data_IF_903992090846
#
_entry.id   IF_903992090846
#
_cell.length_a   1.000
_cell.length_b   1.000
_cell.length_c   1.000
_cell.angle_alpha   90.00
_cell.angle_beta   90.00
_cell.angle_gamma   90.00
#
_symmetry.space_group_name_H-M   'P 1'
#
loop_
_entity.id
_entity.type
_entity.pdbx_description
1 polymer ?
#
# COMPACT_ATOMS: atom_id res chain seq x y z
N UNK A 1 5.60 32.48 -15.93
CA UNK A 1 6.39 32.89 -14.90
C UNK A 1 5.35 32.01 -13.59
N UNK A 2 6.67 31.07 -13.63
CA UNK A 2 6.46 29.51 -12.20
C UNK A 2 5.75 30.05 -11.52
N UNK A 3 4.70 29.47 -11.48
CA UNK A 3 4.02 29.57 -9.93
C UNK A 3 4.74 28.66 -8.97
N UNK A 4 5.06 29.60 -8.17
CA UNK A 4 5.73 28.59 -6.84
C UNK A 4 5.12 28.63 -5.52
N UNK A 5 3.65 27.44 -5.84
CA UNK A 5 2.96 26.98 -4.87
C UNK A 5 3.43 26.78 -3.83
N UNK A 6 3.84 26.96 -2.49
CA UNK A 6 4.23 26.91 -1.37
C UNK A 6 4.02 25.28 -1.09
N UNK A 7 5.12 24.10 -0.51
CA UNK A 7 4.74 23.08 -0.22
C UNK A 7 3.50 22.65 0.65
N UNK A 8 2.93 23.54 1.40
CA UNK A 8 1.67 23.59 2.18
C UNK A 8 0.59 23.55 1.29
N UNK A 9 0.68 24.52 -0.01
CA UNK A 9 -0.82 24.53 -0.45
C UNK A 9 -0.83 23.02 -1.43
N UNK A 10 0.19 22.60 -1.83
CA UNK A 10 0.82 21.05 -2.99
C UNK A 10 -0.44 20.13 -1.73
N UNK A 11 0.09 20.01 -0.56
CA UNK A 11 -0.68 19.31 0.50
C UNK A 11 -1.68 19.28 0.54
N UNK A 12 -2.62 20.88 0.67
CA UNK A 12 -3.98 20.65 0.65
C UNK A 12 -4.69 20.30 -0.80
N UNK A 13 -3.93 20.80 -1.71
CA UNK A 13 -4.71 20.20 -3.02
C UNK A 13 -4.71 19.13 -2.59
N UNK A 14 -3.69 17.95 -2.43
CA UNK A 14 -3.76 16.69 -2.63
C UNK A 14 -4.76 16.36 -1.75
N UNK A 15 -5.10 16.34 -0.46
CA UNK A 15 -5.42 15.99 0.60
C UNK A 15 -7.30 15.83 -0.10
N UNK A 16 -7.42 17.68 -0.68
CA UNK A 16 -8.74 17.66 -1.30
C UNK A 16 -8.99 16.61 -2.96
N UNK A 17 -8.08 16.55 -3.30
CA UNK A 17 -8.17 15.63 -4.61
C UNK A 17 -8.18 14.43 -4.08
N UNK A 18 -7.51 13.98 -3.25
CA UNK A 18 -8.06 12.52 -2.81
C UNK A 18 -9.14 12.14 -2.27
N UNK A 19 -10.19 13.17 -1.28
CA UNK A 19 -10.83 13.05 -0.76
C UNK A 19 -11.95 12.35 -1.67
N UNK A 20 -12.36 13.60 -2.86
CA UNK A 20 -12.71 13.71 -4.09
C UNK A 20 -12.84 12.25 -4.55
N UNK A 21 -11.25 11.65 -5.06
CA UNK A 21 -10.77 10.47 -5.56
C UNK A 21 -11.89 9.35 -4.81
N UNK A 22 -11.38 9.46 -3.26
CA UNK A 22 -11.77 8.79 -2.49
C UNK A 22 -13.52 8.41 -2.26
N UNK A 23 -14.53 9.53 -2.64
CA UNK A 23 -15.62 9.46 -2.72
C UNK A 23 -16.24 8.69 -3.91
N UNK A 24 -15.64 8.78 -5.23
CA UNK A 24 -15.85 8.51 -6.39
C UNK A 24 -15.27 7.49 -6.48
N UNK A 25 -14.56 6.82 -5.84
CA UNK A 25 -13.68 5.34 -5.66
C UNK A 25 -14.60 4.59 -4.81
N UNK A 26 -15.57 4.97 -3.57
CA UNK A 26 -16.11 4.27 -2.95
C UNK A 26 -17.18 4.20 -3.77
N UNK A 27 -18.18 5.08 -4.65
CA UNK A 27 -19.12 4.84 -5.25
C UNK A 27 -19.22 3.63 -6.15
N UNK A 28 -18.18 3.65 -6.72
CA UNK A 28 -17.77 2.27 -7.51
C UNK A 28 -17.17 1.00 -7.41
N UNK A 29 -17.06 1.19 -6.11
CA UNK A 29 -16.64 -0.19 -5.64
C UNK A 29 -18.01 -0.76 -5.31
N UNK A 30 -19.30 -0.62 -4.92
CA UNK A 30 -20.76 -0.65 -4.19
C UNK A 30 -21.03 -0.97 -5.35
N UNK A 31 -20.94 -0.51 -6.60
CA UNK A 31 -21.26 -0.60 -7.83
C UNK A 31 -20.79 -1.58 -8.96
N UNK A 32 -20.06 -2.58 -8.53
CA UNK A 32 -19.44 -3.62 -9.29
C UNK A 32 -18.26 -3.61 -9.79
N UNK A 33 -17.39 -2.72 -10.17
CA UNK A 33 -16.35 -2.22 -10.43
C UNK A 33 -15.18 -2.03 -9.71
N UNK A 34 -15.30 -2.40 -8.45
CA UNK A 34 -13.93 -2.30 -7.36
C UNK A 34 -13.52 -1.07 -7.35
N UNK A 35 -12.19 -1.05 -6.90
CA UNK A 35 -11.38 -0.03 -6.38
C UNK A 35 -10.23 0.36 -7.77
N UNK A 36 -10.19 1.67 -8.36
CA UNK A 36 -8.97 1.88 -9.36
C UNK A 36 -7.57 1.75 -8.80
N UNK A 37 -7.22 0.98 -8.71
CA UNK A 37 -5.59 0.64 -7.83
C UNK A 37 -4.73 1.47 -8.80
N UNK A 38 -4.82 1.56 -10.04
CA UNK A 38 -3.33 2.20 -11.11
C UNK A 38 -3.65 3.47 -10.36
N UNK A 39 -4.86 4.54 -9.70
CA UNK A 39 -4.95 5.85 -9.61
C UNK A 39 -4.42 5.52 -8.50
N UNK A 40 -5.15 4.67 -7.47
CA UNK A 40 -4.18 4.20 -5.85
C UNK A 40 -2.64 4.25 -5.65
N UNK A 41 -2.37 3.35 -7.01
CA UNK A 41 -1.19 3.22 -6.68
C UNK A 41 0.09 4.66 -7.44
N UNK A 42 -0.84 5.56 -8.09
CA UNK A 42 0.18 6.89 -8.64
C UNK A 42 -0.03 7.79 -7.51
N UNK A 43 -1.47 8.11 -6.57
CA UNK A 43 -1.64 8.84 -5.44
C UNK A 43 -0.45 8.56 -4.27
N UNK A 44 -0.04 6.82 -3.96
CA UNK A 44 0.60 6.67 -3.22
C UNK A 44 2.23 6.68 -3.50
N UNK A 45 2.76 6.80 -5.22
CA UNK A 45 3.53 6.99 -5.11
C UNK A 45 4.37 8.88 -4.87
N UNK A 46 3.27 9.61 -5.68
CA UNK A 46 3.43 11.06 -5.35
C UNK A 46 3.59 11.49 -3.57
N UNK A 47 2.59 10.65 -3.14
CA UNK A 47 2.41 10.86 -1.52
C UNK A 47 3.93 10.56 -0.72
N UNK A 48 4.37 9.41 -1.21
CA UNK A 48 5.83 8.50 -0.57
C UNK A 48 6.75 9.98 -1.00
N UNK A 49 7.17 9.88 -1.99
CA UNK A 49 8.34 10.35 -2.91
C UNK A 49 7.93 12.12 -2.79
N UNK A 50 6.81 12.54 -2.75
CA UNK A 50 6.44 14.03 -2.99
C UNK A 50 6.29 14.77 -1.48
N UNK A 51 5.60 13.74 -0.91
CA UNK A 51 4.96 15.11 0.28
C UNK A 51 5.26 14.54 1.56
N UNK A 52 5.86 13.27 1.55
CA UNK A 52 6.15 12.46 2.90
C UNK A 52 8.38 12.43 2.40
N UNK A 53 8.79 12.83 1.34
CA UNK A 53 10.04 12.89 1.20
C UNK A 53 10.26 14.28 0.72
N UNK A 54 11.80 14.59 1.37
CA UNK A 54 12.14 15.67 1.39
C UNK A 54 13.15 15.52 0.04
N UNK A 55 13.25 14.85 -0.83
CA UNK A 55 14.37 14.32 -1.86
C UNK A 55 14.06 15.07 -3.03
N UNK A 56 12.81 15.75 -3.58
CA UNK A 56 12.61 15.92 -4.88
C UNK A 56 12.73 17.55 -4.91
N UNK A 57 12.77 18.41 -5.67
CA UNK A 57 12.72 19.87 -6.34
C UNK A 57 11.26 19.91 -6.20
N UNK A 58 11.11 21.38 -5.97
CA UNK A 58 9.80 21.97 -5.95
C UNK A 58 9.25 21.87 -7.10
N UNK A 59 9.86 22.23 -7.91
CA UNK A 59 9.41 22.45 -9.65
C UNK A 59 9.25 20.97 -10.36
N UNK A 60 9.62 19.81 -9.83
CA UNK A 60 9.24 18.93 -10.34
C UNK A 60 8.51 17.92 -9.81
N UNK A 61 7.93 18.05 -7.98
CA UNK A 61 7.19 17.71 -7.68
C UNK A 61 5.49 18.84 -8.31
N UNK A 62 5.53 19.66 -8.43
CA UNK A 62 4.40 20.50 -8.94
C UNK A 62 3.97 19.95 -9.88
N UNK A 63 4.86 19.89 -11.33
CA UNK A 63 4.60 19.24 -12.67
C UNK A 63 3.83 17.66 -12.89
N UNK A 64 4.66 16.90 -11.45
CA UNK A 64 3.92 15.68 -11.07
C UNK A 64 2.67 15.38 -10.48
N UNK A 65 2.80 16.54 -9.84
CA UNK A 65 1.28 16.71 -8.83
C UNK A 65 0.28 16.93 -10.45
N UNK A 66 -0.02 18.22 -10.85
CA UNK A 66 -0.66 18.80 -11.95
C UNK A 66 -1.24 17.33 -13.01
N UNK A 67 -0.34 16.56 -13.33
CA UNK A 67 -0.48 15.17 -14.07
C UNK A 67 -1.62 14.68 -13.46
N UNK A 68 -0.88 13.94 -12.22
CA UNK A 68 -2.18 13.48 -11.44
C UNK A 68 -3.36 13.59 -10.97
N UNK A 69 -3.09 15.27 -10.95
CA UNK A 69 -4.61 15.50 -10.23
C UNK A 69 -5.70 15.83 -12.02
N UNK A 70 -4.76 15.91 -12.59
CA UNK A 70 -5.91 15.77 -13.78
C UNK A 70 -6.40 14.27 -14.39
N UNK A 71 -5.29 13.40 -13.84
CA UNK A 71 -6.13 12.26 -14.64
C UNK A 71 -6.91 11.70 -13.50
N UNK A 72 -6.78 12.00 -11.98
CA UNK A 72 -8.33 12.19 -11.33
C UNK A 72 -9.36 12.75 -11.02
N UNK A 73 -8.84 13.77 -11.50
CA UNK A 73 -9.77 15.01 -12.19
C UNK A 73 -10.55 14.29 -13.38
N UNK A 74 -10.28 13.96 -14.08
CA UNK A 74 -10.69 13.16 -15.49
C UNK A 74 -11.90 11.60 -15.28
N UNK A 75 -11.01 11.04 -14.07
CA UNK A 75 -11.87 9.73 -13.46
C UNK A 75 -13.02 10.29 -12.39
N UNK A 76 -12.88 11.46 -11.40
CA UNK A 76 -14.52 11.80 -10.96
C UNK A 76 -15.26 12.06 -12.11
N UNK A 77 -14.66 13.22 -13.01
CA UNK A 77 -15.98 13.58 -14.17
C UNK A 77 -16.41 12.48 -15.08
N UNK A 78 -15.46 11.16 -15.26
CA UNK A 78 -15.93 10.08 -15.83
C UNK A 78 -17.05 9.30 -15.06
N UNK A 79 -17.22 9.34 -13.53
CA UNK A 79 -17.90 8.59 -12.34
C UNK A 79 -19.29 9.32 -12.76
N UNK A 80 -19.22 10.63 -12.19
CA UNK A 80 -20.54 11.64 -12.44
C UNK A 80 -21.43 11.09 -13.74
N UNK A 81 -20.65 11.52 -15.44
CA UNK A 81 -20.96 11.33 -15.79
C UNK A 81 -21.87 9.81 -16.33
N UNK A 82 -21.13 8.66 -15.79
CA UNK A 82 -21.57 7.65 -16.14
C UNK A 82 -22.33 7.18 -15.51
N UNK A 83 -22.61 7.24 -13.64
CA UNK A 83 -23.54 6.77 -12.47
C UNK A 83 -23.82 8.09 -11.67
N UNK A 84 -24.10 9.36 -12.22
CA UNK A 84 -25.40 10.06 -11.52
C UNK A 84 -24.56 10.68 -10.19
N UNK A 85 -24.04 10.12 -10.16
CA UNK A 85 -23.22 11.22 -8.73
C UNK A 85 -22.87 12.17 -8.46
N UNK A 86 -23.01 13.36 -7.76
CA UNK A 86 -22.45 14.37 -7.59
C UNK A 86 -21.65 14.33 -6.23
N UNK A 87 -20.28 14.70 -6.49
CA UNK A 87 -19.03 14.38 -5.34
C UNK A 87 -19.33 15.58 -4.19
N UNK A 88 -19.37 15.59 -2.86
CA UNK A 88 -19.46 17.02 -2.47
C UNK A 88 -18.44 16.84 -1.76
N UNK A 89 -17.50 18.29 -2.46
CA UNK A 89 -16.42 18.80 -2.27
C UNK A 89 -16.09 19.20 -0.52
N UNK A 90 -15.89 18.60 0.63
CA UNK A 90 -15.82 18.87 1.56
C UNK A 90 -14.10 20.02 1.79
N UNK A 91 -14.70 20.94 1.08
CA UNK A 91 -13.41 22.07 1.62
C UNK A 91 -13.04 21.76 3.25
N UNK A 92 -11.77 21.24 3.22
CA UNK A 92 -10.84 21.12 4.37
C UNK A 92 -11.33 22.34 5.51
N UNK A 93 -12.00 22.34 6.45
CA UNK A 93 -11.97 23.18 7.53
C UNK A 93 -11.27 22.90 8.57
N UNK A 94 -10.52 22.40 8.53
CA UNK A 94 -9.53 22.14 9.87
C UNK A 94 -8.42 21.87 9.16
N UNK A 95 -7.29 22.63 9.98
CA UNK A 95 -5.52 22.29 10.21
C UNK A 95 -5.49 21.11 11.20
N UNK A 96 -4.97 20.37 10.78
CA UNK A 96 -5.05 18.84 11.69
C UNK A 96 -4.23 19.32 12.43
N UNK A 97 -4.20 18.87 13.68
CA UNK A 97 -3.02 19.51 14.86
C UNK A 97 -2.32 18.83 14.70
N UNK A 98 -1.14 19.40 14.27
CA UNK A 98 0.08 18.91 13.73
C UNK A 98 1.31 17.95 14.68
N UNK A 99 0.95 18.02 16.13
CA UNK A 99 1.53 17.33 16.78
C UNK A 99 1.07 15.89 17.23
N UNK A 100 -0.35 15.08 16.37
CA UNK A 100 -0.67 14.25 15.85
C UNK A 100 -0.21 13.84 14.87
N UNK A 101 -0.60 14.52 13.72
CA UNK A 101 0.16 14.30 12.24
C UNK A 101 1.31 13.74 12.59
N UNK A 102 2.55 14.33 13.21
CA UNK A 102 3.84 14.24 13.46
C UNK A 102 3.69 12.79 13.69
N UNK A 103 3.21 12.24 14.71
CA UNK A 103 2.64 10.73 15.26
C UNK A 103 3.09 9.74 13.86
N UNK A 104 2.43 10.24 13.04
CA UNK A 104 2.01 9.37 11.86
C UNK A 104 3.33 8.93 10.87
N UNK A 105 4.34 9.97 11.23
CA UNK A 105 5.76 10.06 10.82
C UNK A 105 6.47 8.40 10.80
N UNK A 106 6.20 7.94 11.79
CA UNK A 106 7.25 7.32 11.98
C UNK A 106 6.71 5.79 11.33
N UNK A 107 5.43 5.73 11.36
CA UNK A 107 4.54 4.54 10.71
C UNK A 107 4.55 4.70 9.06
N UNK A 108 4.32 6.42 8.32
CA UNK A 108 4.65 6.63 7.09
C UNK A 108 6.15 6.60 6.80
N UNK A 109 6.88 6.44 7.66
CA UNK A 109 8.55 5.74 7.57
C UNK A 109 8.57 4.50 7.44
N UNK A 110 7.87 3.90 7.92
CA UNK A 110 8.00 1.95 8.41
C UNK A 110 7.56 1.46 6.75
N UNK A 111 6.49 2.40 6.30
CA UNK A 111 5.31 1.54 5.28
C UNK A 111 6.23 2.51 3.90
N UNK A 112 7.20 3.10 3.61
CA UNK A 112 7.75 3.66 2.81
C UNK A 112 9.18 2.58 3.10
N UNK A 113 9.38 2.40 3.54
CA UNK A 113 11.06 1.71 4.10
C UNK A 113 10.59 -0.10 3.60
N UNK A 114 9.03 -0.45 4.09
CA UNK A 114 8.64 -1.80 3.84
C UNK A 114 8.36 -1.94 2.12
N UNK A 115 7.84 -0.67 1.52
CA UNK A 115 7.80 -0.85 0.10
C UNK A 115 9.09 -0.88 -0.92
N UNK A 116 10.59 0.05 0.01
CA UNK A 116 11.13 -0.15 -0.79
C UNK A 116 12.30 -1.32 -0.99
N UNK A 117 12.04 -2.06 0.67
CA UNK A 117 12.47 -3.14 0.66
C UNK A 117 11.81 -4.42 -0.24
N UNK A 118 10.82 -4.34 -0.20
CA UNK A 118 10.12 -5.19 -1.22
C UNK A 118 10.55 -4.61 -2.54
N UNK A 119 10.22 -3.68 -3.20
CA UNK A 119 10.54 -3.80 -4.46
C UNK A 119 12.16 -4.01 -4.98
N UNK A 120 13.74 -3.51 -4.12
CA UNK A 120 14.96 -4.75 -3.76
C UNK A 120 14.30 -6.38 -3.73
N UNK A 121 13.63 -6.36 -3.31
CA UNK A 121 13.41 -8.04 -3.07
C UNK A 121 13.00 -8.40 -4.30
N UNK A 122 11.98 -7.49 -5.00
CA UNK A 122 11.68 -8.04 -6.25
C UNK A 122 12.68 -8.03 -7.72
N UNK A 123 13.51 -7.37 -7.73
CA UNK A 123 14.47 -6.63 -8.71
C UNK A 123 15.50 -7.75 -8.19
N UNK A 124 15.46 -8.42 -7.14
CA UNK A 124 16.68 -9.03 -7.02
C UNK A 124 16.60 -10.74 -7.35
N UNK A 125 14.68 -10.68 -8.05
CA UNK A 125 14.66 -12.03 -8.16
C UNK A 125 15.21 -12.43 -9.82
N UNK A 126 15.70 -13.79 -10.28
CA UNK A 126 16.12 -13.79 -11.57
C UNK A 126 14.28 -13.93 -12.41
N UNK A 127 14.14 -14.08 -13.80
CA UNK A 127 12.69 -14.75 -13.83
C UNK A 127 12.13 -15.82 -13.78
N UNK A 128 13.13 -17.02 -13.16
CA UNK A 128 12.56 -18.21 -13.36
C UNK A 128 12.02 -18.44 -11.24
N UNK A 129 12.81 -17.94 -10.75
CA UNK A 129 12.23 -17.16 -8.97
C UNK A 129 10.31 -16.65 -9.21
N UNK A 130 10.40 -15.75 -10.19
CA UNK A 130 9.29 -14.99 -10.23
C UNK A 130 8.13 -16.03 -11.11
N UNK A 131 8.80 -17.08 -11.89
CA UNK A 131 7.41 -17.94 -12.11
C UNK A 131 7.11 -19.33 -11.26
N UNK A 132 8.29 -19.12 -10.74
CA UNK A 132 8.24 -20.30 -9.52
C UNK A 132 7.55 -20.06 -8.06
N UNK A 133 7.24 -18.33 -8.05
CA UNK A 133 6.43 -17.93 -7.33
C UNK A 133 5.58 -17.43 -7.81
N UNK A 134 4.99 -17.05 -9.14
CA UNK A 134 3.82 -17.33 -9.34
C UNK A 134 2.70 -18.92 -9.47
N UNK A 135 3.62 -19.21 -10.35
CA UNK A 135 2.82 -20.74 -9.86
C UNK A 135 2.92 -21.28 -8.61
N UNK A 136 3.37 -21.09 -7.54
CA UNK A 136 2.97 -21.75 -5.99
C UNK A 136 1.93 -20.84 -6.04
N UNK A 137 1.91 -19.71 -6.24
CA UNK A 137 0.82 -19.07 -5.61
C UNK A 137 -0.18 -18.92 -6.00
N UNK A 138 -0.55 -19.20 -7.53
CA UNK A 138 -2.04 -19.83 -8.11
C UNK A 138 -2.15 -20.80 -8.23
N UNK A 139 -1.15 -21.72 -7.74
CA UNK A 139 -1.66 -23.24 -7.61
C UNK A 139 -2.09 -23.40 -5.87
N UNK A 140 -1.89 -22.90 -4.91
CA UNK A 140 -2.27 -22.72 -3.80
C UNK A 140 -3.55 -22.18 -3.68
N UNK A 141 -3.76 -20.69 -4.57
CA UNK A 141 -4.77 -20.28 -4.61
C UNK A 141 -6.34 -20.47 -5.56
N UNK A 142 -5.82 -21.59 -6.29
CA UNK A 142 -7.21 -22.15 -7.44
C UNK A 142 -7.44 -23.42 -6.41
N UNK A 143 -6.24 -24.32 -5.87
CA UNK A 143 -7.03 -25.30 -5.06
C UNK A 143 -7.78 -24.82 -3.53
N UNK A 144 -7.08 -23.73 -3.01
CA UNK A 144 -8.30 -23.47 -2.04
C UNK A 144 -9.72 -23.07 -2.16
N UNK A 145 -9.95 -22.37 -3.64
CA UNK A 145 -11.19 -21.53 -3.66
C UNK A 145 -11.76 -22.30 -4.39
N UNK A 146 -11.31 -23.28 -5.05
CA UNK A 146 -11.74 -24.43 -6.13
C UNK A 146 -11.59 -25.88 -6.78
N UNK A 147 -10.70 -26.25 -5.40
CA UNK A 147 -10.08 -27.48 -5.14
C UNK A 147 -9.52 -27.80 -6.84
N UNK A 148 -9.07 -27.07 -7.63
CA UNK A 148 -7.93 -27.17 -8.55
C UNK A 148 -6.68 -27.49 -8.29
N UNK A 149 -6.89 -28.86 -8.91
CA UNK A 149 -5.27 -29.78 -9.24
C UNK A 149 -4.90 -30.22 -10.35
N UNK A 150 -5.25 -29.38 -11.50
CA UNK A 150 -4.86 -29.31 -13.01
C UNK A 150 -3.73 -28.56 -13.00
N UNK A 151 -2.29 -29.06 -12.23
CA UNK A 151 -1.05 -28.45 -12.55
C UNK A 151 -0.79 -28.00 -13.84
N UNK A 152 -1.24 -28.74 -14.98
CA UNK A 152 -0.26 -28.60 -16.00
C UNK A 152 -1.02 -27.78 -16.93
N UNK A 153 -1.96 -27.23 -16.54
CA UNK A 153 -3.00 -26.22 -17.53
C UNK A 153 -2.63 -25.06 -16.18
N UNK A 154 -1.90 -24.97 -14.81
CA UNK A 154 -1.51 -23.68 -14.48
C UNK A 154 -0.32 -23.39 -15.11
N UNK A 155 0.86 -24.18 -15.02
CA UNK A 155 1.94 -23.91 -15.94
C UNK A 155 1.96 -23.69 -17.02
N UNK A 156 0.85 -23.92 -18.08
CA UNK A 156 0.84 -23.17 -19.66
C UNK A 156 0.02 -21.95 -18.96
N UNK A 157 -0.69 -21.33 -18.01
CA UNK A 157 -1.43 -20.33 -17.75
C UNK A 157 -0.24 -19.27 -17.70
N UNK A 158 0.99 -20.14 -16.95
CA UNK A 158 2.01 -19.03 -16.55
C UNK A 158 2.69 -18.67 -17.29
N UNK A 159 3.32 -19.41 -18.21
CA UNK A 159 4.16 -19.56 -19.56
C UNK A 159 3.15 -18.28 -20.29
N UNK A 160 2.56 -18.14 -20.53
CA UNK A 160 1.19 -17.49 -21.51
C UNK A 160 1.59 -15.81 -20.70
N UNK A 161 1.27 -15.93 -19.39
CA UNK A 161 1.55 -14.27 -18.23
C UNK A 161 2.90 -14.03 -18.75
N UNK A 162 4.04 -14.73 -18.69
CA UNK A 162 5.42 -14.46 -18.27
C UNK A 162 5.84 -13.51 -19.63
N UNK A 163 5.65 -14.01 -20.99
CA UNK A 163 5.76 -13.62 -22.04
C UNK A 163 5.64 -11.95 -22.03
N UNK A 164 5.08 -11.44 -21.40
CA UNK A 164 5.27 -9.96 -21.27
C UNK A 164 5.79 -9.37 -20.34
N UNK A 165 6.92 -8.35 -20.56
CA UNK A 165 7.99 -8.34 -19.65
C UNK A 165 7.57 -7.38 -18.55
N UNK A 166 8.05 -7.58 -17.24
CA UNK A 166 8.12 -7.79 -15.88
C UNK A 166 7.69 -6.31 -15.48
N UNK A 167 6.91 -6.25 -14.75
CA UNK A 167 6.26 -4.90 -13.94
C UNK A 167 6.35 -5.52 -12.37
N UNK A 168 7.41 -4.60 -11.79
CA UNK A 168 7.24 -5.00 -9.91
C UNK A 168 5.91 -4.42 -9.71
N UNK A 169 4.91 -5.19 -9.52
CA UNK A 169 3.78 -4.22 -9.02
C UNK A 169 3.83 -4.50 -7.55
N UNK A 170 2.74 -3.47 -6.93
CA UNK A 170 2.95 -3.19 -5.65
C UNK A 170 1.59 -4.51 -5.15
N UNK A 171 1.21 -5.42 -4.32
CA UNK A 171 0.52 -6.24 -3.86
C UNK A 171 -0.73 -5.47 -4.00
N UNK A 172 -1.86 -5.72 -4.51
CA UNK A 172 -3.39 -5.48 -3.99
C UNK A 172 -3.77 -4.88 -2.67
N UNK A 173 -3.21 -5.67 -1.85
CA UNK A 173 -3.28 -5.60 -0.29
C UNK A 173 -2.81 -4.14 0.19
N UNK A 174 -1.92 -4.16 -0.09
CA UNK A 174 -0.72 -2.77 0.46
C UNK A 174 -1.32 -1.70 -0.23
N UNK A 175 -2.10 -1.33 -1.92
CA UNK A 175 -2.64 -0.34 -2.09
C UNK A 175 -4.21 -0.18 -1.67
N UNK A 176 -4.78 -1.34 -0.99
CA UNK A 176 -5.37 -1.08 -0.28
C UNK A 176 -5.45 -0.62 1.09
N UNK A 177 -5.01 -0.86 1.66
CA UNK A 177 -4.12 -0.63 3.26
C UNK A 177 -3.59 1.02 3.32
N UNK A 178 -3.39 1.58 1.92
CA UNK A 178 -2.43 2.68 1.69
C UNK A 178 -3.58 3.68 1.52
N UNK A 179 -4.64 3.33 0.38
CA UNK A 179 -6.18 3.99 0.10
C UNK A 179 -6.50 4.17 1.58
N UNK A 180 -7.28 2.98 2.53
CA UNK A 180 -7.83 3.44 3.29
C UNK A 180 -6.69 4.36 4.40
N UNK A 181 -5.37 4.23 4.47
CA UNK A 181 -4.83 5.13 4.99
C UNK A 181 -5.43 6.54 4.91
N UNK A 182 -5.02 6.83 3.40
CA UNK A 182 -5.49 8.40 3.00
C UNK A 182 -7.12 8.28 3.76
N UNK A 183 -7.95 8.14 3.06
CA UNK A 183 -9.39 8.00 3.52
C UNK A 183 -9.63 8.74 5.06
N UNK A 184 -9.00 7.91 6.06
CA UNK A 184 -8.59 8.20 7.48
C UNK A 184 -7.94 9.79 7.29
N UNK A 185 -7.11 9.84 7.19
CA UNK A 185 -6.33 11.26 7.29
C UNK A 185 -6.98 12.54 6.37
N UNK A 186 -7.59 11.75 5.20
CA UNK A 186 -9.00 12.84 4.52
C UNK A 186 -9.73 13.48 5.72
N UNK A 187 -10.19 12.48 6.46
CA UNK A 187 -11.56 12.40 7.31
C UNK A 187 -11.23 13.54 8.58
N UNK A 188 -9.87 12.86 9.01
CA UNK A 188 -8.85 13.80 9.93
C UNK A 188 -9.03 15.23 9.81
N UNK A 189 -8.67 15.32 8.48
CA UNK A 189 -7.94 16.85 8.00
C UNK A 189 -9.48 17.74 7.64
N UNK A 190 -10.70 17.20 7.34
CA UNK A 190 -12.11 17.55 7.47
C UNK A 190 -12.89 17.90 8.59
N UNK A 191 -12.42 17.11 9.53
CA UNK A 191 -13.20 17.56 10.57
C UNK A 191 -12.54 18.67 11.73
N UNK A 192 -13.79 19.43 12.41
CA UNK A 192 -13.34 20.02 13.38
C UNK A 192 -13.13 19.34 15.18
N UNK A 193 -13.78 18.06 14.88
CA UNK A 193 -14.00 17.42 16.22
C UNK A 193 -13.01 16.61 16.47
N UNK A 194 -11.91 17.10 17.69
CA UNK A 194 -10.97 16.36 18.06
C UNK A 194 -10.42 14.76 18.11
N UNK A 195 -11.95 14.37 18.78
CA UNK A 195 -12.52 13.20 18.83
C UNK A 195 -12.18 12.02 17.64
N UNK A 196 -12.84 12.62 16.95
CA UNK A 196 -12.92 11.97 15.67
C UNK A 196 -11.56 11.59 15.01
N UNK A 197 -10.89 13.11 14.65
CA UNK A 197 -9.87 13.42 14.14
C UNK A 197 -8.55 12.59 14.63
N UNK A 198 -8.48 12.26 16.29
CA UNK A 198 -7.82 11.14 17.02
C UNK A 198 -7.90 9.59 16.48
N UNK A 199 -9.51 9.59 16.49
CA UNK A 199 -9.47 8.25 15.84
C UNK A 199 -9.35 8.11 14.26
N UNK A 200 -9.45 8.52 13.79
CA UNK A 200 -8.95 8.35 12.64
C UNK A 200 -7.68 8.32 12.11
N UNK A 201 -6.91 9.71 12.92
CA UNK A 201 -5.34 9.36 12.99
C UNK A 201 -5.07 7.76 13.67
N UNK A 202 -5.53 7.11 14.47
CA UNK A 202 -5.03 5.85 14.91
C UNK A 202 -5.29 5.37 13.81
N UNK A 203 -7.06 4.91 13.45
CA UNK A 203 -7.51 4.11 12.28
C UNK A 203 -6.07 4.29 11.06
N UNK A 204 -5.69 5.52 10.33
CA UNK A 204 -4.57 5.71 9.64
C UNK A 204 -3.34 4.66 9.93
N UNK A 205 -2.31 4.58 11.58
CA UNK A 205 -1.33 4.48 11.46
C UNK A 205 -1.75 2.95 11.11
N UNK A 206 -2.80 2.20 12.19
CA UNK A 206 -2.99 0.65 11.93
C UNK A 206 -3.16 0.37 10.03
N UNK A 207 -3.65 0.90 9.25
CA UNK A 207 -3.60 0.75 7.91
C UNK A 207 -1.98 0.79 7.47
N UNK A 208 -1.42 1.82 7.73
CA UNK A 208 0.40 1.84 7.30
C UNK A 208 1.07 0.41 7.75
N UNK A 209 0.45 0.08 9.41
CA UNK A 209 1.11 -0.82 9.84
C UNK A 209 0.90 -2.10 9.24
N UNK A 210 -0.45 -2.50 8.83
CA UNK A 210 -0.92 -3.75 8.39
C UNK A 210 -0.30 -3.69 6.82
N UNK A 211 -0.33 -2.60 5.98
CA UNK A 211 0.60 -2.45 4.60
C UNK A 211 1.91 -2.83 5.08
N UNK A 212 2.61 -2.59 5.37
CA UNK A 212 4.30 -2.98 6.30
C UNK A 212 4.24 -4.67 6.58
N UNK A 213 3.45 -5.37 7.36
CA UNK A 213 3.36 -6.26 7.26
C UNK A 213 3.48 -7.35 6.47
N UNK A 214 2.05 -6.59 5.72
CA UNK A 214 1.69 -7.55 4.25
C UNK A 214 3.24 -7.76 3.58
N UNK A 215 3.75 -6.40 3.47
CA UNK A 215 5.15 -6.22 2.50
C UNK A 215 6.10 -7.47 3.01
N UNK A 216 6.47 -7.77 4.12
CA UNK A 216 7.39 -8.47 4.97
C UNK A 216 6.90 -9.82 4.57
N UNK A 217 5.45 -9.96 5.05
CA UNK A 217 5.21 -11.42 4.88
C UNK A 217 5.15 -12.11 3.58
N UNK A 218 5.27 -11.29 2.36
CA UNK A 218 4.95 -11.65 0.90
C UNK A 218 6.66 -12.14 0.79
N UNK A 219 7.87 -10.98 1.22
CA UNK A 219 9.14 -11.17 1.43
C UNK A 219 9.58 -12.49 1.50
N UNK A 220 9.51 -12.63 2.81
CA UNK A 220 9.98 -14.07 3.59
C UNK A 220 9.62 -15.30 3.11
N UNK A 221 7.58 -15.40 2.94
CA UNK A 221 6.56 -16.07 2.24
C UNK A 221 7.78 -16.80 0.88
N UNK A 222 7.79 -15.75 -0.28
CA UNK A 222 8.93 -15.30 -1.73
C UNK A 222 10.18 -16.15 -1.77
N UNK A 223 10.77 -15.98 -0.26
CA UNK A 223 12.08 -16.24 -0.31
C UNK A 223 12.15 -17.51 0.01
N UNK A 224 10.87 -18.11 0.97
CA UNK A 224 10.81 -19.36 0.78
C UNK A 224 10.37 -20.33 -0.22
N UNK A 225 9.85 -20.14 -0.99
CA UNK A 225 9.63 -20.32 -2.10
C UNK A 225 10.72 -20.74 -3.31
N UNK A 226 11.46 -19.62 -3.12
CA UNK A 226 12.82 -19.72 -4.26
C UNK A 226 13.88 -20.82 -3.90
N UNK A 227 13.77 -20.30 -2.65
CA UNK A 227 15.28 -21.19 -2.27
C UNK A 227 14.84 -22.36 -1.14
N UNK A 228 15.03 -23.63 -1.81
CA UNK A 228 15.40 -25.00 -0.93
C UNK A 228 15.77 -25.55 0.27
N UNK A 229 17.16 -24.37 0.58
CA UNK A 229 17.34 -24.56 2.18
C UNK A 229 17.15 -24.07 3.34
N UNK A 230 16.38 -25.30 3.93
CA UNK A 230 15.55 -24.88 5.48
C UNK A 230 16.51 -24.08 6.16
N UNK A 231 16.46 -22.52 6.39
CA UNK A 231 16.87 -21.87 7.80
C UNK A 231 15.95 -22.14 8.97
N UNK A 232 16.58 -23.29 9.33
CA UNK A 232 15.84 -23.32 10.78
C UNK A 232 15.31 -22.80 12.41
N UNK A 233 16.20 -21.53 11.95
CA UNK A 233 15.93 -20.69 12.98
C UNK A 233 14.89 -19.30 12.04
N UNK A 234 14.97 -19.44 11.14
CA UNK A 234 14.18 -18.30 11.07
C UNK A 234 13.09 -18.95 10.28
N UNK A 235 12.43 -20.54 10.65
CA UNK A 235 10.91 -20.89 10.67
C UNK A 235 10.88 -20.58 11.81
N UNK A 236 11.55 -20.83 13.48
CA UNK A 236 11.50 -21.03 14.54
C UNK A 236 11.12 -19.46 14.70
N UNK A 237 11.82 -18.73 14.45
CA UNK A 237 11.39 -17.07 14.69
C UNK A 237 10.21 -16.67 13.88
N UNK A 238 9.82 -17.48 12.59
CA UNK A 238 8.42 -17.09 11.93
C UNK A 238 7.42 -17.78 12.36
N UNK A 239 7.50 -19.04 13.69
CA UNK A 239 6.35 -19.28 14.20
C UNK A 239 5.99 -18.63 15.89
N UNK A 240 7.30 -18.05 16.34
CA UNK A 240 6.91 -17.54 17.37
C UNK A 240 6.56 -16.14 16.86
N UNK A 241 6.74 -15.41 16.02
CA UNK A 241 5.96 -14.10 16.20
C UNK A 241 4.64 -14.41 15.23
N UNK A 242 4.73 -15.45 14.82
CA UNK A 242 2.89 -15.96 14.11
C UNK A 242 2.16 -16.37 15.37
N UNK A 243 2.62 -16.56 16.23
CA UNK A 243 1.93 -17.14 17.43
C UNK A 243 1.43 -15.67 18.39
N UNK A 244 2.71 -14.98 18.66
CA UNK A 244 2.87 -13.50 19.55
C UNK A 244 1.62 -12.50 18.37
N UNK A 245 1.34 -12.85 17.00
CA UNK A 245 0.00 -12.26 16.49
C UNK A 245 -0.96 -12.61 16.80
N UNK A 246 -1.22 -13.93 16.89
CA UNK A 246 -2.52 -14.95 17.36
C UNK A 246 -2.99 -14.36 18.11
N UNK A 247 -2.15 -14.81 19.39
CA UNK A 247 -2.54 -14.19 20.91
C UNK A 247 -2.61 -12.54 21.45
N UNK A 248 -2.00 -11.69 20.11
CA UNK A 248 -1.98 -10.39 20.15
C UNK A 248 -3.56 -9.78 19.64
N UNK A 249 -4.29 -10.48 19.11
CA UNK A 249 -5.52 -10.47 18.03
C UNK A 249 -6.61 -9.20 18.85
N UNK A 250 -6.46 -8.03 18.39
CA UNK A 250 -7.16 -7.10 18.91
C UNK A 250 -6.45 -5.90 19.60
N UNK A 251 -5.36 -6.42 19.87
CA UNK A 251 -4.09 -5.53 21.20
C UNK A 251 -3.41 -4.96 19.99
N UNK A 252 -3.43 -3.63 20.01
CA UNK A 252 -2.77 -2.67 19.54
C UNK A 252 -1.70 -2.54 20.00
N UNK A 253 -1.22 -2.68 21.05
CA UNK A 253 0.04 -2.51 22.40
C UNK A 253 1.19 -3.21 21.25
N UNK A 254 1.10 -4.47 20.48
CA UNK A 254 1.96 -5.85 20.10
C UNK A 254 2.38 -5.37 18.81
N UNK A 255 1.80 -4.01 17.69
CA UNK A 255 2.04 -4.34 16.82
C UNK A 255 3.71 -3.74 16.08
N UNK A 256 4.03 -2.24 16.98
CA UNK A 256 5.70 -2.28 16.25
C UNK A 256 5.99 -3.75 16.62
N UNK A 257 6.02 -4.59 17.96
CA UNK A 257 7.23 -5.66 17.65
C UNK A 257 7.31 -6.47 17.09
N UNK A 258 5.71 -6.82 16.55
CA UNK A 258 5.53 -7.66 15.61
C UNK A 258 6.70 -7.17 14.45
N UNK A 259 5.98 -6.21 13.84
CA UNK A 259 6.64 -5.54 13.14
C UNK A 259 8.37 -5.65 12.69
N UNK A 260 8.79 -5.48 14.29
CA UNK A 260 10.07 -5.91 14.36
C UNK A 260 10.42 -6.73 14.24
N UNK A 261 10.03 -7.81 14.81
CA UNK A 261 10.53 -9.10 14.50
C UNK A 261 10.32 -9.78 13.20
N UNK A 262 9.14 -9.18 12.27
CA UNK A 262 9.47 -9.64 10.89
C UNK A 262 10.76 -9.12 9.85
N UNK A 263 11.18 -7.82 10.21
CA UNK A 263 12.17 -6.95 9.86
C UNK A 263 13.06 -7.91 10.01
N UNK A 264 13.45 -8.40 11.56
CA UNK A 264 14.69 -9.29 11.96
C UNK A 264 15.04 -10.46 11.00
N UNK A 265 13.91 -11.53 11.15
CA UNK A 265 13.39 -12.15 9.98
C UNK A 265 13.84 -11.89 8.73
N UNK A 266 13.78 -10.82 8.03
CA UNK A 266 14.16 -10.76 6.47
C UNK A 266 15.40 -10.26 6.57
N UNK A 267 16.07 -9.86 7.54
CA UNK A 267 17.62 -9.50 7.66
C UNK A 267 18.19 -10.61 7.53
N UNK A 268 17.82 -11.28 8.93
CA UNK A 268 18.49 -13.13 8.78
C UNK A 268 18.74 -13.93 7.42
N UNK A 269 17.33 -13.66 6.47
CA UNK A 269 17.65 -14.90 5.22
C UNK A 269 18.12 -13.96 4.69
N UNK A 270 18.36 -12.47 4.29
CA UNK A 270 19.49 -11.65 3.20
C UNK A 270 21.03 -11.77 3.93
N UNK A 271 21.25 -12.37 5.28
CA UNK A 271 22.43 -12.83 5.70
C UNK A 271 22.50 -14.36 5.43
N UNK A 272 21.89 -15.14 4.82
CA UNK A 272 22.19 -16.96 4.75
C UNK A 272 23.26 -16.49 3.42
N UNK A 273 24.17 -17.22 3.24
CA UNK A 273 24.96 -17.30 1.80
C UNK A 273 24.17 -18.04 0.97
#
# INVERSE_FOLDING_TARGET
MIDTRNLAEIEKVFYTTYDLFAQADTALSLTHHGKNLNLIKQMMIFYLNSLSSKKISEKDKFANFEQLRTDVESYIIYCEKKYGYLFSSKVPKAQINNKKFLECMKDIKNFSQSIADFIVFRQSLTKEEKKKIAAVNLKKRLKYYFDFDNYTLIDQIISQIYSKDNLINIPKQVLIEFHNFMSHICSAYTTKNIIIQNKNIERAKNHLYRGSLDLYKIIIKDYFICNEVVNKNCIKMLFDVRLKEYCGLGDGCLQNDILEEFKKIKSELQSTP
#
